data_IF_197498430753
#
_entry.id   IF_197498430753
#
_cell.length_a   1.000
_cell.length_b   1.000
_cell.length_c   1.000
_cell.angle_alpha   90.00
_cell.angle_beta   90.00
_cell.angle_gamma   90.00
#
_symmetry.space_group_name_H-M   'P 1'
#
loop_
_entity.id
_entity.type
_entity.pdbx_description
1 polymer ?
#
# COMPACT_ATOMS: atom_id res chain seq x y z
N UNK A 1 -39.54 69.42 -21.83
CA UNK A 1 -39.36 68.73 -20.51
C UNK A 1 -39.61 67.21 -20.17
N UNK A 2 -38.84 66.46 -21.62
CA UNK A 2 -39.56 64.58 -21.36
C UNK A 2 -38.75 64.00 -21.96
N UNK A 3 -37.18 64.77 -22.09
CA UNK A 3 -36.09 63.51 -22.96
C UNK A 3 -34.76 63.15 -21.79
N UNK A 4 -35.07 63.70 -20.36
CA UNK A 4 -33.74 63.67 -19.29
C UNK A 4 -34.58 62.52 -18.55
N UNK A 5 -35.70 61.77 -18.48
CA UNK A 5 -35.69 60.95 -17.55
C UNK A 5 -36.14 59.35 -17.79
N UNK A 6 -35.15 58.99 -19.32
CA UNK A 6 -35.45 58.07 -19.98
C UNK A 6 -34.22 57.56 -20.50
N UNK A 7 -32.98 58.29 -20.43
CA UNK A 7 -32.06 57.77 -20.15
C UNK A 7 -31.52 57.59 -18.90
N UNK A 8 -31.48 58.25 -17.83
CA UNK A 8 -31.20 57.81 -16.98
C UNK A 8 -31.64 56.26 -16.22
N UNK A 9 -32.98 55.87 -16.48
CA UNK A 9 -33.89 54.58 -16.60
C UNK A 9 -33.02 53.55 -17.24
N UNK A 10 -32.15 53.81 -18.69
CA UNK A 10 -31.62 52.69 -19.60
C UNK A 10 -30.11 52.55 -18.45
N UNK A 11 -29.29 53.77 -18.01
CA UNK A 11 -28.46 53.64 -17.25
C UNK A 11 -28.27 52.68 -16.19
N UNK A 12 -29.40 52.83 -15.64
CA UNK A 12 -29.60 52.11 -14.04
C UNK A 12 -30.10 50.65 -14.22
N UNK A 13 -30.58 50.83 -15.67
CA UNK A 13 -30.88 48.81 -15.81
C UNK A 13 -29.95 48.19 -16.61
N UNK A 14 -28.86 48.79 -17.47
CA UNK A 14 -27.42 48.10 -17.25
C UNK A 14 -26.41 48.41 -16.63
N UNK A 15 -26.85 48.98 -15.74
CA UNK A 15 -25.56 48.45 -14.56
C UNK A 15 -25.70 47.49 -13.75
N UNK A 16 -27.64 47.29 -13.51
CA UNK A 16 -28.24 46.54 -12.75
C UNK A 16 -28.10 44.89 -13.56
N UNK A 17 -28.21 44.55 -14.49
CA UNK A 17 -28.31 43.47 -15.24
C UNK A 17 -26.56 43.13 -15.49
N UNK A 18 -25.59 43.92 -15.56
CA UNK A 18 -23.84 43.70 -15.79
C UNK A 18 -23.25 42.82 -14.59
N UNK A 19 -24.07 43.85 -13.19
CA UNK A 19 -23.77 43.19 -12.11
C UNK A 19 -24.48 41.66 -11.48
N UNK A 20 -25.57 41.51 -12.37
CA UNK A 20 -26.25 40.46 -11.87
C UNK A 20 -25.34 39.05 -12.86
N UNK A 21 -24.82 39.89 -13.86
CA UNK A 21 -24.29 38.67 -15.20
C UNK A 21 -23.07 38.26 -14.04
N UNK A 22 -22.17 39.20 -13.56
CA UNK A 22 -20.94 39.15 -12.81
C UNK A 22 -21.28 38.19 -12.05
N UNK A 23 -22.18 38.33 -11.60
CA UNK A 23 -22.55 37.26 -9.76
C UNK A 23 -22.54 35.88 -9.99
N UNK A 24 -23.11 35.72 -11.72
CA UNK A 24 -23.53 34.10 -11.63
C UNK A 24 -22.10 33.78 -12.35
N UNK A 25 -21.47 34.23 -13.20
CA UNK A 25 -20.21 33.97 -13.52
C UNK A 25 -19.22 33.47 -12.63
N UNK A 26 -19.29 34.24 -11.34
CA UNK A 26 -18.45 33.62 -9.73
C UNK A 26 -18.70 32.10 -9.54
N UNK A 27 -20.19 31.89 -9.63
CA UNK A 27 -20.62 30.76 -8.52
C UNK A 27 -20.06 29.46 -9.57
N UNK A 28 -19.58 29.77 -11.37
CA UNK A 28 -19.32 28.52 -11.63
C UNK A 28 -17.84 28.18 -11.64
N UNK A 29 -17.44 29.06 -11.31
CA UNK A 29 -15.67 28.56 -10.67
C UNK A 29 -15.30 27.63 -9.68
N UNK A 30 -16.11 27.24 -9.09
CA UNK A 30 -16.31 26.22 -7.87
C UNK A 30 -15.99 24.68 -8.49
N UNK A 31 -14.63 24.46 -9.01
CA UNK A 31 -14.36 23.34 -9.72
C UNK A 31 -14.22 22.28 -8.44
N UNK A 32 -15.01 21.05 -7.94
CA UNK A 32 -14.58 20.58 -7.21
C UNK A 32 -13.22 19.95 -7.21
N UNK A 33 -13.03 20.78 -6.36
CA UNK A 33 -11.55 19.93 -5.92
C UNK A 33 -11.37 18.34 -6.26
N UNK A 34 -10.95 17.35 -6.88
CA UNK A 34 -11.08 15.90 -6.74
C UNK A 34 -9.33 16.07 -6.04
N UNK A 35 -9.38 15.51 -4.81
CA UNK A 35 -8.57 15.24 -3.95
C UNK A 35 -8.49 13.54 -4.50
N UNK A 36 -7.48 13.74 -5.35
CA UNK A 36 -6.77 12.27 -5.43
C UNK A 36 -5.88 12.07 -4.05
N UNK A 37 -6.62 11.24 -3.30
CA UNK A 37 -6.10 10.91 -2.05
C UNK A 37 -4.92 9.67 -2.41
N UNK A 38 -3.81 10.36 -2.40
CA UNK A 38 -2.49 9.74 -3.17
C UNK A 38 -2.41 8.15 -1.73
N UNK A 39 -2.31 7.10 -2.64
CA UNK A 39 -2.05 6.26 -2.00
C UNK A 39 -1.29 5.96 -1.35
N UNK A 40 -0.81 6.16 0.14
CA UNK A 40 0.04 5.71 1.11
C UNK A 40 0.48 4.17 0.86
N UNK A 41 1.51 4.01 0.39
CA UNK A 41 2.11 2.90 0.27
C UNK A 41 3.02 2.89 1.02
N UNK A 42 3.14 1.73 1.84
CA UNK A 42 3.86 0.73 2.80
C UNK A 42 4.66 -0.41 2.18
N UNK A 43 5.97 -0.51 2.29
CA UNK A 43 6.59 -2.24 2.17
C UNK A 43 5.81 -2.76 3.57
N UNK A 44 5.38 -4.24 3.62
CA UNK A 44 5.62 -4.80 4.35
C UNK A 44 7.21 -5.67 4.48
N UNK A 45 8.05 -5.64 5.77
CA UNK A 45 9.35 -5.85 5.77
C UNK A 45 9.73 -6.63 6.90
N UNK A 46 10.10 -7.64 6.88
CA UNK A 46 10.82 -8.52 7.78
C UNK A 46 11.42 -8.03 8.64
N UNK A 47 11.56 -7.76 10.21
CA UNK A 47 12.11 -7.38 10.85
C UNK A 47 13.44 -7.20 11.01
N UNK A 48 13.83 -8.47 11.17
CA UNK A 48 15.33 -8.61 10.67
C UNK A 48 15.66 -9.15 9.12
N UNK A 49 16.94 -8.30 8.74
CA UNK A 49 17.64 -8.26 7.87
C UNK A 49 17.94 -9.58 6.97
N UNK A 50 18.37 -10.87 7.72
CA UNK A 50 19.33 -11.44 7.50
C UNK A 50 20.05 -11.61 6.80
N UNK A 51 20.41 -12.29 5.49
CA UNK A 51 21.87 -12.16 5.04
C UNK A 51 21.80 -10.95 3.84
N UNK A 52 20.88 -10.00 3.89
CA UNK A 52 21.01 -8.84 2.83
C UNK A 52 20.30 -7.25 4.02
N UNK A 53 21.62 -6.77 4.12
CA UNK A 53 21.39 -5.57 4.85
C UNK A 53 20.22 -4.84 4.39
N UNK A 54 19.70 -4.80 3.01
CA UNK A 54 18.26 -4.04 2.74
C UNK A 54 17.09 -4.40 3.26
N UNK A 55 17.24 -5.71 3.72
CA UNK A 55 16.38 -6.35 4.33
C UNK A 55 15.03 -7.29 3.18
N UNK A 56 14.27 -7.91 3.60
CA UNK A 56 13.17 -8.23 2.64
C UNK A 56 11.86 -8.19 2.68
N UNK A 57 10.79 -7.64 1.86
CA UNK A 57 9.56 -7.26 1.72
C UNK A 57 8.91 -8.47 1.17
N UNK A 58 7.64 -8.14 1.55
CA UNK A 58 6.88 -9.01 0.68
C UNK A 58 6.26 -8.38 -1.07
N UNK A 59 6.59 -8.95 -2.04
CA UNK A 59 6.55 -9.12 -3.16
C UNK A 59 6.28 -9.92 -4.01
N UNK A 60 5.53 -9.21 -4.95
CA UNK A 60 4.74 -9.87 -6.03
C UNK A 60 5.88 -11.01 -7.26
N UNK A 61 5.95 -11.51 -7.64
CA UNK A 61 7.01 -12.60 -8.19
C UNK A 61 6.87 -11.90 -9.52
N UNK A 62 8.07 -11.26 -9.82
CA UNK A 62 8.74 -10.53 -11.26
C UNK A 62 9.63 -9.04 -11.04
N UNK A 63 8.72 -7.92 -11.72
CA UNK A 63 9.58 -6.77 -11.38
C UNK A 63 8.85 -5.34 -11.54
N UNK A 64 8.50 -4.60 -10.77
CA UNK A 64 7.66 -3.88 -10.52
C UNK A 64 6.27 -3.95 -10.92
N UNK A 65 6.30 -2.99 -11.73
CA UNK A 65 4.93 -2.97 -12.80
C UNK A 65 4.50 -3.81 -13.72
N UNK A 66 5.63 -4.79 -14.02
CA UNK A 66 5.97 -6.15 -14.54
C UNK A 66 5.53 -7.21 -14.02
N UNK A 67 5.69 -7.24 -12.61
CA UNK A 67 5.20 -8.48 -11.48
C UNK A 67 3.73 -9.07 -12.43
N UNK A 68 4.03 -10.41 -11.90
CA UNK A 68 2.55 -11.36 -12.49
C UNK A 68 2.35 -11.84 -11.06
N UNK A 69 0.48 -11.74 -11.22
CA UNK A 69 0.05 -11.82 -10.41
C UNK A 69 -0.09 -13.25 -9.94
N UNK A 70 -0.23 -14.08 -11.40
CA UNK A 70 -0.50 -15.33 -11.70
C UNK A 70 0.92 -16.65 -11.10
N UNK A 71 1.97 -15.59 -10.75
CA UNK A 71 3.55 -16.42 -10.42
C UNK A 71 3.41 -16.01 -8.13
N UNK A 72 1.81 -15.07 -8.00
CA UNK A 72 1.82 -15.39 -6.68
C UNK A 72 3.24 -14.57 -5.86
N UNK A 73 3.47 -14.58 -4.28
CA UNK A 73 4.21 -14.13 -3.65
C UNK A 73 5.47 -14.64 -3.59
N UNK A 74 6.78 -13.98 -3.04
CA UNK A 74 7.63 -14.15 -2.48
C UNK A 74 8.14 -13.21 -1.60
N UNK A 75 9.35 -13.11 -0.44
CA UNK A 75 10.06 -12.19 0.07
C UNK A 75 11.35 -12.02 -0.97
N UNK A 76 11.30 -10.64 -1.30
CA UNK A 76 12.39 -9.85 -2.05
C UNK A 76 13.32 -8.67 -1.35
N UNK A 77 14.58 -8.69 -1.43
CA UNK A 77 15.05 -7.39 -1.19
C UNK A 77 14.16 -6.02 -1.54
N UNK A 78 14.16 -5.19 -0.53
CA UNK A 78 13.77 -4.08 -0.27
C UNK A 78 14.21 -3.33 -1.14
N UNK A 79 12.92 -2.48 -1.92
CA UNK A 79 13.32 -1.55 -3.14
C UNK A 79 13.21 -0.16 -2.49
N UNK A 80 12.41 0.39 -1.47
CA UNK A 80 12.74 1.59 -0.35
C UNK A 80 14.24 2.28 -0.62
N UNK A 81 15.42 1.26 -0.37
CA UNK A 81 16.79 1.79 -0.09
C UNK A 81 16.78 2.41 -1.11
N UNK A 82 16.00 2.52 -2.87
CA UNK A 82 16.48 3.68 -3.68
C UNK A 82 15.83 4.44 -4.04
N UNK A 83 15.35 4.59 -2.55
CA UNK A 83 14.37 6.44 -2.21
C UNK A 83 12.78 6.25 -3.02
N UNK A 84 12.15 4.71 -3.32
CA UNK A 84 11.00 4.54 -3.69
C UNK A 84 10.59 3.23 -3.36
N UNK A 85 9.21 3.39 -2.95
CA UNK A 85 8.18 1.99 -2.60
C UNK A 85 7.69 1.33 -3.81
N UNK A 86 8.60 0.58 -4.36
CA UNK A 86 8.13 -0.06 -5.97
C UNK A 86 6.47 -0.63 -5.96
N UNK A 87 6.24 -0.56 -6.94
CA UNK A 87 4.35 -1.21 -6.78
C UNK A 87 3.89 -2.59 -6.55
N UNK A 88 5.00 -3.72 -6.83
CA UNK A 88 4.96 -4.88 -6.63
C UNK A 88 5.37 -5.72 -4.94
N UNK A 89 5.76 -4.23 -4.20
CA UNK A 89 6.41 -4.30 -3.07
C UNK A 89 5.49 -3.62 -2.00
N UNK A 90 4.52 -2.05 -2.58
CA UNK A 90 4.10 -1.65 -2.23
C UNK A 90 2.51 -1.90 -1.88
N UNK A 91 1.85 -1.91 -0.69
CA UNK A 91 0.62 -2.54 -0.01
C UNK A 91 0.15 -1.00 0.42
N UNK A 92 -1.29 -1.11 0.35
CA UNK A 92 -1.74 0.05 0.63
C UNK A 92 -1.81 0.33 2.79
N UNK A 93 -1.51 1.27 3.00
CA UNK A 93 -1.60 1.70 4.39
C UNK A 93 -2.90 1.13 4.88
N UNK A 94 -4.11 1.92 4.54
CA UNK A 94 -5.61 1.89 4.81
C UNK A 94 -6.07 0.46 4.78
N UNK A 95 -5.25 -0.06 3.62
CA UNK A 95 -6.18 -1.60 3.70
C UNK A 95 -5.25 -2.74 4.78
N UNK A 96 -4.08 -2.08 5.40
CA UNK A 96 -3.16 -2.72 5.97
C UNK A 96 -3.66 -2.58 7.35
N UNK A 97 -4.02 -1.49 7.61
CA UNK A 97 -4.85 -0.88 9.08
C UNK A 97 -5.99 -1.80 9.11
N UNK A 98 -6.90 -2.40 7.85
CA UNK A 98 -8.17 -3.29 7.90
C UNK A 98 -7.82 -4.66 7.65
N UNK A 99 -6.44 -4.80 7.77
CA UNK A 99 -5.64 -6.44 8.19
C UNK A 99 -5.77 -7.20 6.45
N UNK A 100 -5.40 -6.26 5.52
CA UNK A 100 -5.29 -6.98 4.15
C UNK A 100 -4.02 -6.19 3.58
N UNK A 101 -3.41 -7.07 3.31
CA UNK A 101 -2.57 -7.26 2.89
C UNK A 101 -2.24 -6.91 1.37
N UNK A 102 -3.11 -5.91 0.18
CA UNK A 102 -3.53 -5.38 -0.48
C UNK A 102 -2.20 -4.63 -1.40
N UNK A 103 -2.19 -5.11 -2.64
CA UNK A 103 -1.43 -4.60 -3.37
C UNK A 103 -1.99 -3.58 -4.29
N UNK A 104 -2.41 -2.23 -4.22
CA UNK A 104 -3.24 -1.61 -5.09
C UNK A 104 -2.90 -0.84 -6.54
N UNK A 105 -1.85 -0.81 -7.05
CA UNK A 105 -1.52 -1.48 -8.52
C UNK A 105 -2.12 -2.24 -9.37
N UNK A 106 -1.91 -3.66 -8.66
CA UNK A 106 -2.82 -5.00 -8.95
C UNK A 106 -4.17 -5.26 -8.60
N UNK A 107 -4.80 -4.62 -7.67
CA UNK A 107 -5.71 -4.37 -7.22
C UNK A 107 -5.93 -6.11 -6.75
N UNK A 108 -5.37 -6.56 -6.04
CA UNK A 108 -5.16 -7.75 -5.72
C UNK A 108 -4.33 -8.13 -3.97
N UNK A 109 -5.50 -8.76 -3.49
CA UNK A 109 -5.11 -9.26 -2.12
C UNK A 109 -3.78 -10.44 -1.81
N UNK A 110 -3.69 -10.54 -0.88
CA UNK A 110 -2.69 -11.98 -0.43
C UNK A 110 -3.80 -12.82 0.30
N UNK A 111 -4.18 -13.66 -0.77
CA UNK A 111 -4.91 -15.05 -0.21
C UNK A 111 -3.88 -16.28 0.21
N UNK A 112 -4.55 -16.94 1.69
CA UNK A 112 -4.13 -18.04 2.17
C UNK A 112 -4.56 -18.70 1.49
N UNK A 113 -4.02 -20.14 0.64
CA UNK A 113 -4.57 -21.31 0.05
C UNK A 113 -3.87 -22.82 0.99
N UNK A 114 -4.80 -23.28 1.39
CA UNK A 114 -4.46 -25.22 1.70
C UNK A 114 -4.35 -25.44 0.71
N UNK A 115 -3.28 -26.47 0.63
CA UNK A 115 -2.98 -27.79 0.48
C UNK A 115 -2.78 -28.64 0.98
N UNK A 116 -3.45 -29.96 0.64
CA UNK A 116 -3.08 -31.26 1.32
C UNK A 116 -2.25 -31.35 2.90
N UNK A 117 -1.23 -30.84 3.14
CA UNK A 117 0.17 -30.64 3.44
C UNK A 117 0.66 -29.41 3.79
N UNK A 118 0.18 -28.23 3.46
CA UNK A 118 1.11 -26.67 3.06
C UNK A 118 -0.17 -25.74 2.95
N UNK A 119 0.22 -24.82 3.45
CA UNK A 119 -0.39 -23.53 3.21
C UNK A 119 0.32 -22.52 2.40
N UNK A 120 0.08 -22.35 1.26
CA UNK A 120 0.39 -20.99 0.50
C UNK A 120 0.21 -20.05 0.34
N UNK A 121 -0.20 -19.11 -1.02
CA UNK A 121 -0.44 -17.89 -0.84
C UNK A 121 -0.43 -17.51 -2.02
N UNK A 122 -2.04 -17.08 -2.36
CA UNK A 122 -2.08 -16.56 -3.75
C UNK A 122 -2.43 -15.21 -3.95
N UNK A 123 -2.56 -14.51 -4.73
CA UNK A 123 -3.29 -13.31 -5.27
C UNK A 123 -4.24 -13.44 -6.06
N UNK A 124 -5.36 -12.67 -5.41
CA UNK A 124 -6.20 -12.71 -5.66
C UNK A 124 -7.20 -11.24 -5.88
N UNK A 125 -8.70 -10.61 -5.68
CA UNK A 125 -9.49 -9.90 -5.71
C UNK A 125 -9.63 -10.02 -4.50
N UNK A 126 -9.57 -9.04 -3.32
CA UNK A 126 -10.19 -8.48 -1.99
C UNK A 126 -11.32 -9.54 -1.66
N UNK A 127 -11.59 -10.09 -0.77
CA UNK A 127 -12.70 -10.17 0.03
C UNK A 127 -12.64 -9.73 1.03
N UNK A 128 -14.69 -9.91 1.19
CA UNK A 128 -14.93 -9.23 2.30
C UNK A 128 -13.86 -9.67 3.84
N UNK A 129 -13.67 -10.70 3.93
CA UNK A 129 -13.26 -11.49 4.98
C UNK A 129 -12.25 -11.49 5.72
N UNK A 130 -11.56 -10.86 6.66
CA UNK A 130 -10.52 -11.01 7.24
C UNK A 130 -9.43 -12.06 7.18
N UNK A 131 -8.47 -12.49 6.28
CA UNK A 131 -8.04 -13.48 6.69
C UNK A 131 -6.41 -13.50 7.56
N UNK A 132 -6.09 -12.71 8.17
CA UNK A 132 -4.63 -12.36 8.54
C UNK A 132 -5.03 -11.86 10.10
N UNK A 133 -4.24 -12.04 10.76
CA UNK A 133 -4.13 -11.22 12.25
C UNK A 133 -2.92 -10.54 12.61
N UNK A 134 -2.61 -9.04 12.92
CA UNK A 134 -1.28 -8.57 12.78
C UNK A 134 -1.30 -9.09 14.69
N UNK A 135 0.06 -9.70 15.09
CA UNK A 135 0.10 -9.79 16.77
C UNK A 135 0.71 -8.69 17.22
N UNK A 136 0.57 -8.73 18.83
CA UNK A 136 1.74 -8.05 19.33
C UNK A 136 2.99 -8.32 19.25
N UNK A 137 3.44 -9.79 19.13
CA UNK A 137 4.63 -10.25 18.62
C UNK A 137 5.24 -9.78 17.55
N UNK A 138 4.54 -9.02 16.54
CA UNK A 138 4.79 -8.66 15.41
C UNK A 138 4.49 -9.71 14.11
N UNK A 139 3.98 -11.05 14.15
CA UNK A 139 4.11 -12.35 13.91
C UNK A 139 2.32 -11.66 12.83
N UNK A 140 2.69 -11.89 11.64
CA UNK A 140 1.44 -12.10 10.78
C UNK A 140 0.55 -13.43 10.89
N UNK A 141 -0.27 -13.64 11.18
CA UNK A 141 -1.37 -15.14 11.52
C UNK A 141 -2.16 -15.12 10.73
N UNK A 142 -2.47 -15.92 10.59
CA UNK A 142 -3.66 -16.83 9.35
C UNK A 142 -4.74 -16.85 10.76
N UNK A 143 -6.05 -15.84 9.86
CA UNK A 143 -7.42 -15.80 11.38
C UNK A 143 -7.68 -17.15 11.63
N UNK A 144 -8.18 -17.93 10.68
CA UNK A 144 -8.72 -19.02 11.01
C UNK A 144 -7.48 -20.03 11.79
N UNK A 145 -6.40 -20.16 11.87
CA UNK A 145 -5.47 -20.54 12.43
C UNK A 145 -4.46 -19.99 13.20
N UNK A 146 -4.32 -19.22 13.97
CA UNK A 146 -3.39 -18.37 14.36
C UNK A 146 -1.97 -19.45 15.03
N UNK A 147 -1.92 -20.82 15.24
CA UNK A 147 -0.64 -21.16 15.39
C UNK A 147 0.10 -21.18 13.86
N UNK A 148 -0.33 -20.49 12.71
CA UNK A 148 0.16 -20.34 11.22
C UNK A 148 0.89 -18.56 11.35
N UNK A 149 2.10 -18.64 11.15
CA UNK A 149 2.73 -17.52 10.58
C UNK A 149 3.60 -17.08 9.26
N UNK A 150 2.98 -15.87 8.86
CA UNK A 150 3.76 -15.82 7.55
C UNK A 150 5.17 -15.77 7.60
N UNK A 151 5.63 -16.60 6.94
CA UNK A 151 7.45 -17.17 7.19
C UNK A 151 7.83 -16.84 5.79
N UNK A 152 9.05 -16.55 6.01
CA UNK A 152 9.95 -16.56 5.21
C UNK A 152 10.96 -17.34 4.89
N UNK A 153 11.62 -18.18 3.75
CA UNK A 153 12.03 -19.55 3.87
C UNK A 153 13.45 -19.34 4.55
N UNK A 154 13.68 -20.41 5.46
CA UNK A 154 15.36 -20.04 6.24
C UNK A 154 16.15 -20.67 5.33
N UNK A 155 17.26 -20.67 5.84
CA UNK A 155 19.00 -21.08 5.20
C UNK A 155 19.09 -19.43 4.09
N UNK A 156 20.10 -20.00 2.91
CA UNK A 156 20.94 -18.92 2.21
C UNK A 156 19.22 -18.42 1.42
N UNK A 157 19.16 -16.95 0.86
CA UNK A 157 18.33 -16.58 -0.02
C UNK A 157 19.19 -17.10 -1.51
N UNK A 158 18.50 -16.77 -2.26
CA UNK A 158 18.77 -17.27 -3.68
C UNK A 158 18.74 -15.62 -4.66
N UNK A 159 19.60 -16.15 -5.59
CA UNK A 159 20.10 -14.87 -6.43
C UNK A 159 18.26 -14.24 -7.17
N UNK A 160 18.08 -13.17 -7.14
CA UNK A 160 17.27 -12.85 -8.36
C UNK A 160 17.86 -12.04 -9.03
N UNK A 161 16.67 -11.43 -10.09
CA UNK A 161 17.22 -10.83 -11.15
C UNK A 161 17.60 -9.65 -10.99
N UNK A 162 18.90 -8.84 -11.60
CA UNK A 162 18.93 -7.45 -11.82
C UNK A 162 19.45 -6.84 -10.57
N UNK A 163 19.54 -5.50 -10.13
CA UNK A 163 20.29 -4.58 -9.59
C UNK A 163 22.34 -5.04 -9.18
N UNK A 164 22.01 -3.97 -8.29
CA UNK A 164 24.17 -4.09 -8.05
C UNK A 164 23.79 -3.60 -6.64
N UNK A 165 23.92 -4.23 -5.40
CA UNK A 165 23.93 -5.53 -5.79
C UNK A 165 23.03 -6.11 -5.97
N UNK A 166 22.63 -7.33 -6.43
CA UNK A 166 21.94 -8.24 -7.13
C UNK A 166 21.35 -8.27 -5.56
N UNK A 167 19.86 -8.41 -6.62
CA UNK A 167 18.33 -8.59 -5.54
C UNK A 167 18.29 -9.77 -5.06
N UNK A 168 18.33 -10.46 -4.23
CA UNK A 168 17.79 -11.70 -3.51
C UNK A 168 16.41 -11.71 -3.17
N UNK A 169 15.99 -13.11 -3.27
CA UNK A 169 14.49 -13.66 -3.06
C UNK A 169 14.42 -14.74 -2.05
N UNK A 170 13.65 -15.13 -1.18
CA UNK A 170 13.42 -16.20 -0.52
C UNK A 170 11.86 -16.27 -0.59
N UNK A 171 11.54 -17.50 -0.34
CA UNK A 171 10.24 -18.12 -0.43
C UNK A 171 9.38 -17.65 0.43
N UNK A 172 8.34 -17.62 0.68
CA UNK A 172 7.20 -17.02 1.60
C UNK A 172 6.07 -17.49 1.57
N UNK A 173 5.97 -18.09 3.23
CA UNK A 173 4.16 -19.27 3.04
C UNK A 173 3.81 -19.21 4.53
N UNK A 174 2.43 -19.79 4.55
CA UNK A 174 2.49 -19.65 6.55
C UNK A 174 3.04 -21.38 6.71
N UNK A 175 3.67 -20.59 8.00
CA UNK A 175 4.30 -21.98 9.09
C UNK A 175 3.87 -21.77 9.91
N UNK A 176 4.15 -22.92 11.12
CA UNK A 176 3.62 -23.01 12.74
C UNK A 176 4.70 -21.87 13.14
N UNK A 177 3.48 -20.99 13.98
CA UNK A 177 4.30 -20.33 14.81
C UNK A 177 5.01 -20.69 15.97
N UNK A 178 6.28 -20.87 16.36
CA UNK A 178 7.24 -21.87 17.18
C UNK A 178 8.09 -20.17 17.34
N UNK A 179 8.37 -20.46 18.79
CA UNK A 179 9.26 -19.09 19.05
C UNK A 179 10.86 -19.56 18.66
N UNK A 180 11.00 -20.74 18.56
CA UNK A 180 12.91 -20.59 17.50
C UNK A 180 12.33 -20.10 16.13
N UNK A 181 13.13 -19.87 15.98
CA UNK A 181 13.00 -19.28 14.09
C UNK A 181 12.60 -17.69 13.89
N UNK A 182 12.27 -16.64 15.02
CA UNK A 182 11.56 -15.64 15.33
C UNK A 182 11.64 -14.74 14.26
N UNK A 183 13.36 -14.49 13.80
CA UNK A 183 13.80 -13.73 12.86
C UNK A 183 13.51 -13.83 11.31
N UNK A 184 12.29 -15.16 11.27
CA UNK A 184 12.06 -15.46 10.06
C UNK A 184 10.56 -14.86 9.51
N UNK A 185 10.05 -14.19 10.96
CA UNK A 185 8.48 -14.42 10.96
C UNK A 185 8.08 -13.16 11.68
N UNK A 186 8.98 -12.41 12.08
CA UNK A 186 8.81 -10.75 12.63
C UNK A 186 8.67 -9.70 11.87
N UNK A 187 7.35 -9.03 11.74
CA UNK A 187 7.41 -8.08 10.54
C UNK A 187 6.84 -6.80 10.89
N UNK A 188 7.41 -5.58 10.34
CA UNK A 188 7.26 -4.63 10.56
C UNK A 188 6.59 -3.48 9.17
N UNK A 189 6.59 -2.23 9.20
CA UNK A 189 6.37 -1.67 7.73
C UNK A 189 7.53 -0.60 7.77
N UNK A 190 7.64 -0.37 6.81
CA UNK A 190 8.38 0.45 5.81
C UNK A 190 8.04 1.29 4.84
N UNK A 191 8.18 2.80 5.42
CA UNK A 191 7.22 3.58 4.36
C UNK A 191 8.27 5.25 4.31
N UNK A 192 7.78 6.47 3.54
CA UNK A 192 8.25 7.57 3.68
C UNK A 192 8.14 8.23 4.55
N UNK A 193 8.37 9.11 5.40
CA UNK A 193 7.54 10.66 6.23
C UNK A 193 8.99 11.57 6.12
N UNK A 194 8.19 12.62 5.58
CA UNK A 194 8.98 13.86 4.70
C UNK A 194 10.35 13.55 4.27
N UNK A 195 10.35 12.91 3.42
CA UNK A 195 11.08 12.53 2.31
C UNK A 195 12.50 11.43 2.85
N UNK A 196 12.10 10.98 4.33
CA UNK A 196 12.76 10.07 4.64
C UNK A 196 12.17 8.56 5.20
N UNK A 197 13.27 7.30 5.07
CA UNK A 197 13.18 6.42 5.39
C UNK A 197 12.85 6.36 6.39
N UNK A 198 11.00 5.10 7.30
CA UNK A 198 10.98 4.99 8.51
C UNK A 198 10.91 3.57 8.64
N UNK A 199 11.29 2.54 9.62
CA UNK A 199 10.80 1.41 9.58
C UNK A 199 10.15 1.57 11.11
N UNK A 200 9.13 0.74 11.24
CA UNK A 200 8.53 0.43 13.16
C UNK A 200 7.51 -0.91 12.71
N UNK A 201 7.67 -1.24 13.78
CA UNK A 201 6.72 -2.70 14.40
C UNK A 201 5.21 -2.75 13.37
N UNK A 202 5.50 -3.70 13.10
CA UNK A 202 3.87 -3.88 12.90
C UNK A 202 1.84 -3.48 13.31
N UNK A 203 2.94 -4.03 14.96
CA UNK A 203 1.71 -4.16 15.66
C UNK A 203 1.06 -2.26 16.40
N UNK A 204 2.45 -1.53 16.30
CA UNK A 204 2.76 -0.20 16.62
C UNK A 204 1.98 0.50 15.61
N UNK A 205 2.09 0.54 14.23
CA UNK A 205 1.65 0.48 13.29
C UNK A 205 -0.12 0.75 13.54
N UNK A 206 -0.58 -0.25 13.95
CA UNK A 206 -1.76 -0.88 13.97
C UNK A 206 -2.36 0.09 15.06
N UNK A 207 -1.90 0.25 15.89
CA UNK A 207 -2.68 0.81 17.09
C UNK A 207 -2.61 2.55 17.06
N UNK A 208 -2.00 2.66 16.10
CA UNK A 208 -2.39 4.05 15.87
C UNK A 208 -2.99 4.65 14.48
#
# INVERSE_FOLDING_TARGET
MTNHNRENNRFMIMTKLTTLVMILFISFLSTPSWSNSEVDLLEVKLLNNLDDKRGFCIDIKGHKFRAKISRGVQAHTCYSYQGEIAVDQGLDANKLKQKKLFFSYFDVCVHPTSSKNSFNLSLEKCGSKEEFVFSEDNTIRLKNNTNLCLTVAEGNSRKGGGGSPLHLIRDLSMKTCNQQNSVYKTWGIRGFKNGEIFTENISKFLSN
#
